data_IF_053238316024
#
_entry.id   IF_053238316024
#
_cell.length_a   1.000
_cell.length_b   1.000
_cell.length_c   1.000
_cell.angle_alpha   90.00
_cell.angle_beta   90.00
_cell.angle_gamma   90.00
#
_symmetry.space_group_name_H-M   'P 1'
#
loop_
_entity.id
_entity.type
_entity.pdbx_description
1 polymer ?
#
# COMPACT_ATOMS: atom_id res chain seq x y z
N UNK A 1 -9.75 -5.40 5.05
CA UNK A 1 -9.17 -5.26 3.40
C UNK A 1 -9.59 -5.54 2.32
N UNK A 2 -9.79 -5.30 1.46
CA UNK A 2 -10.51 -6.23 0.37
C UNK A 2 -9.95 -6.92 -0.63
N UNK A 3 -9.94 -7.56 -1.39
CA UNK A 3 -9.40 -8.40 -2.81
C UNK A 3 -9.21 -7.00 -3.76
N UNK A 4 -10.53 -6.10 -3.50
CA UNK A 4 -10.21 -4.64 -4.88
C UNK A 4 -8.65 -4.12 -4.70
N UNK A 5 -8.38 -4.08 -3.36
CA UNK A 5 -7.28 -3.39 -2.22
C UNK A 5 -5.73 -3.51 -2.53
N UNK A 6 -5.76 -5.39 -2.43
CA UNK A 6 -5.35 -6.26 -3.04
C UNK A 6 -4.26 -5.82 -4.03
N UNK A 7 -5.36 -5.94 -5.10
CA UNK A 7 -4.83 -6.42 -6.45
C UNK A 7 -4.47 -4.62 -6.84
N UNK A 8 -4.69 -3.92 -6.73
CA UNK A 8 -4.65 -2.23 -6.24
C UNK A 8 -2.90 -2.23 -5.97
N UNK A 9 -2.58 -2.85 -5.03
CA UNK A 9 -1.76 -2.73 -4.65
C UNK A 9 -0.43 -3.96 -5.40
N UNK A 10 -1.07 -4.76 -5.84
CA UNK A 10 -0.30 -5.73 -6.68
C UNK A 10 0.32 -4.95 -7.94
N UNK A 11 -0.42 -4.39 -8.68
CA UNK A 11 -0.95 -3.85 -10.29
C UNK A 11 0.68 -2.66 -9.45
N UNK A 12 0.20 -1.94 -8.77
CA UNK A 12 1.38 -1.04 -8.56
C UNK A 12 2.49 -1.04 -7.94
N UNK A 13 2.76 -1.99 -7.41
CA UNK A 13 4.37 -3.16 -6.49
C UNK A 13 4.73 -3.39 -7.88
N UNK A 14 4.00 -3.98 -9.16
CA UNK A 14 4.63 -4.36 -10.41
C UNK A 14 4.80 -2.75 -11.58
N UNK A 15 4.16 -2.07 -11.36
CA UNK A 15 4.41 -0.94 -12.23
C UNK A 15 6.02 -0.32 -11.39
N UNK A 16 6.08 0.28 -10.57
CA UNK A 16 7.37 0.87 -9.91
C UNK A 16 8.50 -0.41 -9.94
N UNK A 17 8.48 -1.59 -9.85
CA UNK A 17 9.44 -2.62 -9.73
C UNK A 17 9.58 -3.16 -11.24
N UNK A 18 9.43 -3.14 -11.82
CA UNK A 18 9.11 -3.23 -13.99
C UNK A 18 8.66 -4.96 -13.84
N UNK A 19 8.28 -6.04 -12.61
CA UNK A 19 8.04 -7.09 -12.43
C UNK A 19 7.25 -7.09 -11.22
N UNK A 20 5.89 -8.39 -11.16
CA UNK A 20 5.01 -8.90 -9.69
C UNK A 20 6.05 -9.56 -8.99
N UNK A 21 6.05 -8.71 -7.80
CA UNK A 21 7.32 -9.28 -6.57
C UNK A 21 5.96 -9.69 -5.15
N UNK A 22 5.31 -10.40 -5.10
CA UNK A 22 4.32 -10.75 -4.53
C UNK A 22 5.23 -10.92 -3.00
N UNK A 23 6.13 -11.05 -2.44
CA UNK A 23 6.50 -10.47 -1.17
C UNK A 23 6.80 -9.76 -0.89
N UNK A 24 6.83 -8.65 -1.74
CA UNK A 24 6.96 -6.88 -1.25
C UNK A 24 5.10 -6.29 -1.17
N UNK A 25 4.11 -6.96 -1.79
CA UNK A 25 2.92 -7.45 -1.76
C UNK A 25 2.68 -7.49 -0.16
N UNK A 26 3.11 -8.57 0.21
CA UNK A 26 2.97 -9.08 1.13
C UNK A 26 3.26 -8.80 2.97
N UNK A 27 4.14 -7.69 1.90
CA UNK A 27 5.05 -7.00 3.45
C UNK A 27 3.90 -5.74 3.72
N UNK A 28 3.49 -4.77 2.49
CA UNK A 28 2.93 -3.95 2.42
C UNK A 28 1.53 -3.85 2.92
N UNK A 29 1.22 -5.33 2.48
CA UNK A 29 -0.66 -6.18 3.14
C UNK A 29 -0.13 -5.84 5.17
N UNK A 30 1.19 -6.82 5.53
CA UNK A 30 1.39 -6.79 6.81
C UNK A 30 1.09 -5.38 8.01
N UNK A 31 2.33 -4.20 6.78
CA UNK A 31 2.57 -3.04 7.22
C UNK A 31 1.43 -2.12 7.96
N UNK A 32 0.42 -2.09 6.50
CA UNK A 32 -1.02 -1.52 6.96
C UNK A 32 -2.19 -2.20 7.99
N UNK A 33 -1.31 -3.40 8.40
CA UNK A 33 -2.39 -4.42 9.52
C UNK A 33 -2.11 -3.50 10.97
N UNK A 34 0.08 -3.13 10.82
CA UNK A 34 0.25 -2.84 11.70
C UNK A 34 -0.52 -0.97 12.59
N UNK A 35 -1.20 -0.39 11.50
CA UNK A 35 -1.60 0.98 12.11
C UNK A 35 -0.72 1.97 12.17
N UNK A 36 0.84 1.54 11.73
CA UNK A 36 1.69 2.50 11.51
C UNK A 36 1.05 4.30 10.48
N UNK A 37 2.01 5.27 11.04
CA UNK A 37 2.08 6.21 10.12
C UNK A 37 2.43 6.19 8.72
N UNK A 38 2.16 7.21 8.07
CA UNK A 38 2.51 7.16 6.72
C UNK A 38 4.12 7.29 6.63
N UNK A 39 4.59 8.31 7.44
CA UNK A 39 5.85 8.41 7.33
C UNK A 39 7.20 7.44 8.17
N UNK A 40 6.35 6.62 8.74
CA UNK A 40 6.76 5.24 9.00
C UNK A 40 7.20 4.67 8.25
N UNK A 41 5.95 4.28 7.38
CA UNK A 41 5.66 3.34 6.16
C UNK A 41 6.41 3.98 4.68
N UNK A 42 6.66 5.01 4.54
CA UNK A 42 8.16 5.63 3.45
C UNK A 42 8.99 4.91 4.10
N UNK A 43 9.47 4.95 5.35
CA UNK A 43 10.61 5.18 5.65
C UNK A 43 11.17 3.47 5.94
N UNK A 44 10.10 2.89 5.76
CA UNK A 44 10.16 1.25 5.75
C UNK A 44 10.15 0.61 4.16
N UNK A 45 9.71 1.21 3.54
CA UNK A 45 9.29 1.00 2.13
C UNK A 45 10.36 1.61 1.31
N UNK A 46 11.30 2.95 1.72
CA UNK A 46 11.87 3.25 0.88
C UNK A 46 13.08 2.08 0.18
N UNK A 47 13.55 1.70 0.99
CA UNK A 47 14.52 0.40 0.89
C UNK A 47 14.53 -0.43 -0.16
N UNK A 48 12.79 -0.48 -0.39
CA UNK A 48 12.32 -1.58 -1.51
C UNK A 48 11.62 -1.18 -2.52
N UNK A 49 11.35 -0.15 -2.51
CA UNK A 49 10.31 0.63 -3.62
C UNK A 49 11.29 2.15 -4.17
N UNK A 50 12.15 2.64 -4.08
CA UNK A 50 13.55 3.48 -4.21
C UNK A 50 12.65 5.17 -4.25
N UNK A 51 13.04 5.60 -5.36
CA UNK A 51 12.47 7.19 -5.40
C UNK A 51 11.32 7.01 -5.78
N UNK A 52 10.62 6.94 -6.10
CA UNK A 52 8.92 7.06 -5.53
C UNK A 52 8.53 6.57 -5.07
N UNK A 53 8.78 6.08 -3.61
CA UNK A 53 8.23 5.35 -2.59
C UNK A 53 7.14 6.57 -1.80
N UNK A 54 7.59 7.82 -1.51
CA UNK A 54 6.42 8.69 -1.01
C UNK A 54 5.27 9.00 -1.75
N UNK A 55 5.60 8.67 -3.11
CA UNK A 55 4.43 9.41 -4.35
C UNK A 55 3.53 8.15 -3.81
N UNK A 56 3.82 6.72 -3.83
CA UNK A 56 3.60 5.03 -3.20
C UNK A 56 2.24 5.89 -2.53
N UNK A 57 3.19 5.78 -0.75
CA UNK A 57 3.08 5.87 0.39
C UNK A 57 1.50 6.53 0.67
N UNK A 58 1.55 7.97 -0.17
CA UNK A 58 0.61 8.96 -0.47
C UNK A 58 -0.70 8.24 -0.72
N UNK A 59 -0.75 7.91 -2.26
CA UNK A 59 -1.96 6.55 -2.68
C UNK A 59 -2.49 5.77 -2.17
N UNK A 60 -1.49 4.89 -1.43
CA UNK A 60 -2.00 3.88 -0.21
C UNK A 60 -2.49 4.18 0.99
N UNK A 61 -1.87 5.26 1.51
CA UNK A 61 -3.11 5.89 2.40
C UNK A 61 -4.67 6.12 1.99
N UNK A 62 -4.75 7.03 1.04
CA UNK A 62 -5.63 7.68 0.45
C UNK A 62 -6.68 6.69 0.34
N UNK A 63 -6.03 5.35 -0.30
CA UNK A 63 -7.12 4.17 -0.50
C UNK A 63 -7.42 3.65 0.80
N UNK A 64 -6.57 3.74 2.10
CA UNK A 64 -7.03 2.89 3.15
C UNK A 64 -7.83 3.59 3.75
N UNK A 65 -7.83 4.85 3.74
CA UNK A 65 -9.00 5.83 4.50
C UNK A 65 -10.49 5.79 3.16
N UNK A 66 -10.10 5.83 2.28
CA UNK A 66 -11.34 5.74 1.57
C UNK A 66 -12.32 4.38 1.51
N UNK A 67 -11.07 3.31 1.66
CA UNK A 67 -11.78 1.91 1.70
C UNK A 67 -12.72 1.53 3.37
N UNK A 68 -12.19 2.64 4.33
CA UNK A 68 -11.97 2.48 5.59
C UNK A 68 -13.33 3.32 5.76
N UNK A 69 -13.57 4.60 5.37
CA UNK A 69 -14.51 4.91 5.17
C UNK A 69 -15.91 4.33 5.09
N UNK A 70 -15.61 4.25 3.21
CA UNK A 70 -16.43 3.63 2.78
C UNK A 70 -17.29 2.00 3.07
N UNK A 71 -16.71 1.12 3.83
CA UNK A 71 -16.37 0.22 5.17
C UNK A 71 -17.83 0.54 6.30
N UNK A 72 -17.09 1.62 6.61
CA UNK A 72 -17.85 2.35 7.96
C UNK A 72 -19.63 2.63 7.20
N UNK A 73 -20.13 3.51 6.24
CA UNK A 73 -20.71 3.98 5.54
C UNK A 73 -21.89 2.74 5.13
N UNK A 74 -21.18 1.79 4.93
CA UNK A 74 -21.80 0.08 4.67
C UNK A 74 -21.80 0.47 2.82
N UNK A 75 -20.75 0.67 2.20
CA UNK A 75 -20.76 0.83 1.15
C UNK A 75 -19.77 -0.01 0.61
#
# INVERSE_FOLDING_TARGET
MGHKFRQWVDAKVAALLGAPEPSVVDFIMSLIATHKGPADAVAELEPLLDSDTASFVLKLYRTVIFETERAAAGL
#
